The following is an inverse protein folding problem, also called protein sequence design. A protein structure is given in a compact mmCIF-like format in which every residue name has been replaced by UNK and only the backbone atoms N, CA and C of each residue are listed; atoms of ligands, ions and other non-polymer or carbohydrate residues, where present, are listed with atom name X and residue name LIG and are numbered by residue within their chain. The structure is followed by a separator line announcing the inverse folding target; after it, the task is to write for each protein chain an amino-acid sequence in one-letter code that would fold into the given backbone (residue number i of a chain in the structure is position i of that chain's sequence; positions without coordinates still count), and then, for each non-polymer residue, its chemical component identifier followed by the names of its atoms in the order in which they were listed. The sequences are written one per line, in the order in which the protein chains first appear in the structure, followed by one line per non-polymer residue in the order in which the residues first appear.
data_IF_223363794065
#
_entry.id   IF_223363794065
#
_cell.length_a   1.000
_cell.length_b   1.000
_cell.length_c   1.000
_cell.angle_alpha   90.00
_cell.angle_beta   90.00
_cell.angle_gamma   90.00
#
_symmetry.space_group_name_H-M   'P 1'
#
loop_
_entity.id
_entity.type
_entity.pdbx_description
1 polymer ?
#
# COMPACT_ATOMS: atom_id res chain seq x y z
N UNK A 1 -21.32 -33.54 31.47
CA UNK A 1 -19.59 -34.13 31.92
C UNK A 1 -18.96 -33.91 30.59
N UNK A 2 -18.27 -33.00 29.84
CA UNK A 2 -17.45 -32.58 28.91
C UNK A 2 -15.84 -32.14 29.06
N UNK A 3 -15.37 -32.79 27.85
CA UNK A 3 -13.58 -32.42 28.56
C UNK A 3 -13.31 -30.93 28.46
N UNK A 4 -12.35 -30.31 29.46
CA UNK A 4 -11.29 -29.14 28.96
C UNK A 4 -10.57 -29.29 28.31
N UNK A 5 -10.16 -28.85 27.33
CA UNK A 5 -8.77 -28.20 26.45
C UNK A 5 -8.13 -27.49 26.85
N UNK A 6 -6.78 -28.17 27.75
CA UNK A 6 -5.66 -27.46 28.23
C UNK A 6 -4.60 -26.65 26.98
N UNK A 7 -4.69 -25.56 26.49
CA UNK A 7 -3.67 -25.34 26.01
C UNK A 7 -2.37 -25.23 26.35
N UNK A 8 -0.98 -25.87 26.04
CA UNK A 8 0.06 -25.55 26.21
C UNK A 8 0.73 -24.08 25.85
N UNK A 9 1.41 -23.51 27.00
CA UNK A 9 2.10 -22.63 25.74
C UNK A 9 3.83 -23.25 25.66
N UNK A 10 3.80 -22.90 24.31
CA UNK A 10 5.06 -23.25 24.39
C UNK A 10 6.61 -22.28 24.82
N UNK A 11 7.59 -22.54 25.63
CA UNK A 11 8.67 -21.80 25.98
C UNK A 11 9.47 -21.62 24.99
N UNK A 12 9.91 -20.50 24.33
CA UNK A 12 10.48 -20.06 23.42
C UNK A 12 12.17 -19.98 24.19
N UNK A 13 13.14 -20.43 24.17
CA UNK A 13 14.05 -20.91 24.40
C UNK A 13 15.31 -19.33 23.86
N UNK A 14 15.85 -18.90 25.31
CA UNK A 14 16.81 -17.72 25.07
C UNK A 14 18.16 -18.29 24.56
N UNK A 15 18.47 -17.19 23.31
CA UNK A 15 19.88 -17.29 22.47
C UNK A 15 20.72 -16.90 23.45
N UNK A 16 22.12 -17.90 23.58
CA UNK A 16 23.34 -17.37 24.20
C UNK A 16 24.25 -16.76 23.40
N UNK A 17 24.48 -15.45 23.15
CA UNK A 17 25.46 -14.31 22.93
C UNK A 17 26.56 -15.17 23.09
N UNK A 18 27.73 -15.30 22.62
CA UNK A 18 28.75 -16.00 22.94
C UNK A 18 29.74 -14.83 22.93
N UNK A 19 30.43 -14.93 24.21
CA UNK A 19 31.69 -13.79 24.23
C UNK A 19 32.81 -14.49 23.85
N UNK A 20 33.47 -13.35 23.07
CA UNK A 20 35.05 -13.69 21.74
C UNK A 20 36.19 -12.25 22.50
N UNK A 21 36.38 -12.11 23.72
CA UNK A 21 37.42 -11.07 24.06
C UNK A 21 38.85 -11.49 22.29
N UNK A 22 38.80 -10.11 22.35
CA UNK A 22 39.75 -9.88 21.31
C UNK A 22 40.06 -8.21 21.81
N UNK A 23 41.14 -8.15 22.35
CA UNK A 23 41.36 -6.67 22.87
C UNK A 23 41.98 -6.01 21.44
N UNK A 24 41.11 -5.44 20.51
CA UNK A 24 40.84 -4.74 19.31
C UNK A 24 40.03 -3.29 19.58
N UNK A 25 41.65 -2.23 19.54
CA UNK A 25 41.73 -1.24 19.71
C UNK A 25 40.20 -0.70 19.13
N UNK A 26 39.36 0.05 19.47
CA UNK A 26 38.27 0.20 18.16
C UNK A 26 38.65 0.81 17.39
N UNK A 27 38.58 0.59 16.30
CA UNK A 27 38.86 1.01 14.67
C UNK A 27 38.54 2.31 14.15
N UNK A 28 38.55 3.38 13.82
CA UNK A 28 38.08 4.88 13.49
C UNK A 28 36.57 4.79 12.80
N UNK A 29 35.90 5.53 13.23
CA UNK A 29 34.64 5.04 12.46
C UNK A 29 33.38 6.02 13.24
N UNK A 30 32.15 5.55 12.58
CA UNK A 30 30.70 6.14 13.63
C UNK A 30 29.89 5.46 14.20
N UNK A 31 30.56 5.67 15.86
CA UNK A 31 30.08 4.52 17.05
C UNK A 31 28.74 5.50 17.89
N UNK A 32 27.72 5.07 18.60
CA UNK A 32 26.92 5.85 18.92
C UNK A 32 27.40 6.99 19.67
N UNK A 33 27.06 7.65 20.07
CA UNK A 33 27.71 8.86 20.83
C UNK A 33 27.54 8.60 22.37
N UNK A 34 28.59 8.31 23.14
CA UNK A 34 28.67 8.32 24.46
C UNK A 34 28.18 9.44 25.43
N UNK A 35 27.80 10.72 24.61
CA UNK A 35 27.29 11.71 25.54
C UNK A 35 25.69 11.80 25.20
N UNK A 36 25.03 10.98 24.43
CA UNK A 36 23.77 10.51 24.48
C UNK A 36 22.89 12.13 23.61
N UNK A 37 23.92 12.77 23.43
CA UNK A 37 23.48 14.08 22.74
C UNK A 37 22.87 14.11 21.20
N UNK A 38 23.83 13.39 20.21
CA UNK A 38 23.90 13.15 18.80
C UNK A 38 23.20 11.29 18.75
N UNK A 39 22.97 11.01 17.44
CA UNK A 39 23.02 9.73 17.11
C UNK A 39 24.31 8.49 16.96
N UNK A 40 25.24 9.35 16.33
CA UNK A 40 26.53 8.94 16.41
C UNK A 40 27.78 9.89 16.13
N UNK A 41 28.61 9.44 16.34
CA UNK A 41 29.93 10.15 16.66
C UNK A 41 31.13 9.88 15.98
N UNK A 42 31.81 10.54 15.41
CA UNK A 42 33.17 10.05 15.01
C UNK A 42 34.35 9.71 16.00
N UNK A 43 34.39 8.35 16.36
CA UNK A 43 35.80 8.08 17.62
C UNK A 43 36.83 7.42 15.98
N UNK A 44 38.24 8.71 16.37
CA UNK A 44 39.28 8.62 15.78
C UNK A 44 40.46 7.37 15.79
N UNK A 45 39.74 6.35 16.77
CA UNK A 45 40.53 5.33 16.94
C UNK A 45 41.17 5.44 18.16
N UNK A 46 41.22 6.42 18.74
CA UNK A 46 41.92 6.97 20.10
C UNK A 46 41.11 7.65 21.38
N UNK A 47 40.03 8.75 20.69
CA UNK A 47 39.22 9.73 21.14
C UNK A 47 38.16 9.85 20.53
N UNK A 48 37.17 10.38 21.36
CA UNK A 48 35.98 11.00 20.37
C UNK A 48 36.30 11.99 20.43
N UNK A 49 36.01 12.81 18.94
CA UNK A 49 35.90 13.83 18.13
C UNK A 49 34.71 14.96 18.15
N UNK A 50 34.52 16.06 17.79
CA UNK A 50 33.83 16.96 17.64
C UNK A 50 32.61 16.97 16.48
N UNK A 51 33.28 15.61 15.65
CA UNK A 51 32.22 15.70 14.78
C UNK A 51 31.18 14.34 15.12
N UNK A 52 29.69 15.06 14.99
CA UNK A 52 28.70 14.11 15.53
C UNK A 52 27.58 14.14 14.07
N UNK A 53 26.85 13.44 14.22
CA UNK A 53 25.54 13.05 12.91
C UNK A 53 24.33 13.94 13.68
N UNK A 54 23.99 14.29 13.42
CA UNK A 54 22.30 14.56 14.00
C UNK A 54 21.42 13.58 13.73
N UNK A 55 20.34 13.51 14.21
CA UNK A 55 19.10 12.77 13.90
C UNK A 55 18.58 12.39 12.63
N UNK A 56 19.07 13.39 11.78
CA UNK A 56 18.77 13.26 10.24
C UNK A 56 20.44 12.73 9.55
N UNK A 57 21.05 11.96 10.17
CA UNK A 57 22.07 12.23 9.67
C UNK A 57 23.39 12.94 9.06
N UNK A 58 23.35 14.26 9.31
CA UNK A 58 24.05 15.54 8.87
C UNK A 58 24.92 15.55 10.04
N UNK A 59 26.03 15.85 8.91
CA UNK A 59 27.49 16.01 9.95
C UNK A 59 27.04 17.72 10.85
N UNK A 60 27.38 17.49 12.19
CA UNK A 60 27.35 18.77 12.87
C UNK A 60 28.51 18.93 13.73
N UNK A 61 28.92 19.95 14.40
CA UNK A 61 30.21 19.84 14.70
C UNK A 61 29.36 20.17 16.17
N UNK A 62 29.89 19.48 17.25
CA UNK A 62 29.85 19.49 18.91
C UNK A 62 30.78 19.48 19.81
N UNK A 63 31.54 21.03 19.98
CA UNK A 63 32.53 21.06 21.42
C UNK A 63 32.42 19.84 21.87
N UNK A 64 33.32 19.32 22.67
CA UNK A 64 33.76 18.15 24.17
C UNK A 64 34.56 19.56 24.48
N UNK A 65 33.93 18.95 26.07
CA UNK A 65 34.56 19.93 27.25
C UNK A 65 35.92 19.07 27.38
N UNK A 66 37.16 19.82 27.49
CA UNK A 66 38.35 19.38 27.01
C UNK A 66 38.96 19.21 25.90
N UNK A 67 38.49 19.30 24.57
CA UNK A 67 39.43 19.37 23.26
C UNK A 67 39.57 21.18 23.35
N UNK A 68 40.49 21.50 23.81
CA UNK A 68 41.22 22.71 23.22
C UNK A 68 42.50 23.40 21.97
N UNK A 69 42.44 21.89 21.82
CA UNK A 69 44.12 22.34 20.45
C UNK A 69 43.21 21.45 18.69
N UNK A 70 43.81 21.85 18.03
CA UNK A 70 43.65 22.42 16.77
C UNK A 70 42.94 21.53 16.07
N UNK A 71 41.89 22.03 15.45
CA UNK A 71 41.45 21.33 14.08
C UNK A 71 42.53 20.64 12.84
N UNK A 72 42.29 19.10 13.20
CA UNK A 72 43.35 18.23 12.27
C UNK A 72 42.81 18.38 10.67
N UNK A 73 43.44 18.96 10.11
CA UNK A 73 42.83 19.35 8.69
C UNK A 73 42.24 18.36 7.72
N UNK A 74 40.62 18.14 7.16
CA UNK A 74 40.15 17.39 6.70
C UNK A 74 41.37 17.39 5.25
N UNK A 75 41.12 16.14 4.62
CA UNK A 75 41.37 15.97 3.07
C UNK A 75 40.16 16.14 2.11
N UNK A 76 40.51 17.69 1.70
CA UNK A 76 39.91 18.55 1.15
C UNK A 76 39.59 17.56 -0.21
N UNK A 77 38.01 17.55 -0.44
CA UNK A 77 37.69 17.27 -1.78
C UNK A 77 38.02 17.95 -2.92
N UNK A 78 38.70 18.22 -4.06
CA UNK A 78 39.20 19.19 -4.55
C UNK A 78 37.73 19.74 -5.73
N UNK A 79 37.16 21.14 -4.73
CA UNK A 79 36.42 21.43 -5.99
C UNK A 79 37.28 22.33 -6.89
N UNK A 80 36.89 21.98 -8.00
CA UNK A 80 37.04 23.03 -9.56
C UNK A 80 35.83 24.06 -9.22
N UNK A 81 36.16 25.22 -9.33
CA UNK A 81 35.09 25.83 -10.01
C UNK A 81 35.75 27.52 -9.61
N UNK A 82 35.75 28.47 -10.62
CA UNK A 82 36.57 29.75 -10.76
C UNK A 82 35.03 30.82 -10.53
N UNK A 83 35.52 31.71 -9.51
CA UNK A 83 34.49 32.89 -9.11
C UNK A 83 34.53 33.50 -10.03
N UNK A 84 33.13 33.94 -10.06
CA UNK A 84 33.86 35.42 -11.37
C UNK A 84 32.44 37.00 -10.09
N UNK A 85 33.44 37.47 -10.15
CA UNK A 85 33.14 39.10 -9.49
C UNK A 85 32.55 40.16 -10.65
N UNK A 86 31.32 40.85 -10.41
CA UNK A 86 31.21 42.20 -11.12
C UNK A 86 30.77 42.49 -12.31
N UNK A 87 29.56 43.15 -12.17
CA UNK A 87 28.87 44.13 -12.90
C UNK A 87 27.23 44.11 -13.44
N UNK A 88 26.38 45.30 -13.13
CA UNK A 88 25.28 45.15 -13.78
C UNK A 88 24.96 45.90 -15.22
N UNK A 89 25.13 44.79 -16.25
CA UNK A 89 24.78 45.39 -17.54
C UNK A 89 23.52 44.40 -18.43
N UNK A 90 22.62 45.53 -18.38
CA UNK A 90 21.36 45.49 -19.28
C UNK A 90 22.01 44.81 -20.43
N UNK A 91 20.88 44.07 -21.25
CA UNK A 91 20.64 43.66 -22.54
C UNK A 91 20.41 41.69 -22.36
N UNK A 92 19.46 42.08 -23.54
CA UNK A 92 18.84 41.04 -24.78
C UNK A 92 19.31 39.70 -24.05
N UNK A 93 17.89 39.03 -23.90
CA UNK A 93 17.40 37.94 -24.42
C UNK A 93 18.11 36.59 -24.62
N UNK A 94 18.61 35.91 -23.38
CA UNK A 94 18.90 34.79 -22.94
C UNK A 94 17.48 33.97 -23.43
N UNK A 95 18.08 32.61 -24.36
CA UNK A 95 17.43 31.96 -24.56
C UNK A 95 17.62 30.63 -23.64
N UNK A 96 16.19 30.12 -22.39
CA UNK A 96 16.68 29.42 -21.75
C UNK A 96 17.63 27.91 -21.99
N UNK A 97 18.97 28.13 -21.27
CA UNK A 97 19.54 27.22 -21.74
C UNK A 97 19.00 25.53 -21.02
N UNK A 98 18.83 24.55 -22.02
CA UNK A 98 18.38 23.55 -22.05
C UNK A 98 18.17 23.43 -20.85
N UNK A 99 16.76 22.73 -19.95
CA UNK A 99 16.71 22.43 -19.02
C UNK A 99 16.94 20.64 -18.75
N UNK A 100 18.03 20.72 -18.24
CA UNK A 100 18.78 19.39 -18.32
C UNK A 100 17.20 18.17 -17.46
N UNK A 101 17.05 17.18 -18.70
CA UNK A 101 15.87 16.49 -18.30
C UNK A 101 16.09 15.88 -16.68
N UNK A 102 15.95 16.02 -16.32
CA UNK A 102 15.50 15.70 -14.85
C UNK A 102 15.65 13.74 -15.09
N UNK A 103 16.54 13.05 -14.67
CA UNK A 103 16.59 11.83 -14.41
C UNK A 103 15.25 11.17 -14.20
N UNK A 104 14.86 10.33 -14.76
CA UNK A 104 13.80 9.79 -15.06
C UNK A 104 13.46 8.68 -13.67
N UNK A 105 12.72 8.93 -12.60
CA UNK A 105 12.46 7.90 -11.06
C UNK A 105 12.03 6.07 -12.16
N UNK A 106 12.79 5.60 -11.37
CA UNK A 106 13.17 4.30 -12.22
C UNK A 106 11.83 3.59 -11.55
N UNK A 107 10.97 3.12 -12.38
CA UNK A 107 9.65 2.34 -12.29
C UNK A 107 9.80 1.38 -11.16
N UNK A 108 8.66 1.18 -9.98
CA UNK A 108 9.15 -0.16 -9.09
C UNK A 108 7.98 -0.90 -9.62
N UNK A 109 8.97 -1.66 -10.50
CA UNK A 109 8.30 -2.99 -11.36
C UNK A 109 7.48 -3.70 -10.11
N UNK A 110 8.31 -4.08 -9.33
CA UNK A 110 7.64 -5.03 -7.59
C UNK A 110 6.11 -4.55 -7.46
N UNK A 111 5.70 -3.25 -7.69
CA UNK A 111 4.58 -3.23 -6.70
C UNK A 111 3.28 -3.24 -8.03
N UNK A 112 3.68 -3.07 -9.44
CA UNK A 112 2.81 -3.35 -10.65
C UNK A 112 3.01 -4.85 -10.99
N UNK A 113 4.22 -5.32 -10.37
CA UNK A 113 3.92 -6.85 -10.61
C UNK A 113 3.05 -7.73 -9.48
N UNK A 114 2.96 -6.84 -8.63
CA UNK A 114 1.88 -7.52 -7.38
C UNK A 114 1.10 -7.26 -7.63
N UNK A 115 0.22 -5.56 -7.99
CA UNK A 115 -1.16 -5.20 -8.63
C UNK A 115 -2.06 -6.16 -9.82
N UNK A 116 -0.80 -6.52 -10.99
CA UNK A 116 -1.23 -7.54 -12.00
C UNK A 116 -1.31 -8.80 -11.53
N UNK A 117 -0.75 -9.10 -10.58
CA UNK A 117 -1.08 -10.51 -9.98
C UNK A 117 -2.49 -10.56 -9.09
N UNK A 118 -2.65 -9.74 -8.09
CA UNK A 118 -3.55 -9.32 -7.51
C UNK A 118 -5.42 -9.25 -8.90
N UNK A 119 -5.12 -8.77 -9.62
CA UNK A 119 -6.15 -8.32 -10.51
C UNK A 119 -6.25 -9.90 -11.39
N UNK A 120 -5.05 -10.53 -11.47
CA UNK A 120 -5.43 -11.25 -12.00
C UNK A 120 -6.21 -13.15 -11.32
N UNK A 121 -5.85 -12.95 -9.98
CA UNK A 121 -6.47 -13.56 -9.16
C UNK A 121 -7.97 -13.40 -8.91
N UNK A 122 -8.18 -11.95 -9.10
CA UNK A 122 -9.68 -11.23 -9.10
C UNK A 122 -10.33 -12.00 -10.29
N UNK A 123 -9.93 -11.90 -11.48
CA UNK A 123 -10.38 -12.21 -12.54
C UNK A 123 -11.04 -13.71 -12.51
N UNK A 124 -10.02 -14.75 -12.16
CA UNK A 124 -10.17 -16.11 -12.03
C UNK A 124 -11.35 -16.27 -10.56
N UNK A 125 -11.60 -15.72 -9.53
CA UNK A 125 -12.29 -15.71 -8.76
C UNK A 125 -13.33 -15.25 -9.59
N UNK A 126 -13.75 -14.25 -9.45
CA UNK A 126 -14.89 -13.86 -10.63
C UNK A 126 -15.76 -15.17 -11.50
N UNK A 127 -14.48 -15.99 -11.90
CA UNK A 127 -14.97 -16.89 -13.50
C UNK A 127 -15.25 -17.79 -12.43
N UNK A 128 -14.70 -18.40 -11.58
CA UNK A 128 -15.08 -19.53 -10.32
C UNK A 128 -16.34 -19.10 -10.18
N UNK A 129 -16.18 -18.14 -8.98
CA UNK A 129 -17.27 -18.07 -8.53
C UNK A 129 -19.06 -17.59 -9.65
N UNK A 130 -18.82 -17.18 -10.44
CA UNK A 130 -20.27 -16.82 -11.16
C UNK A 130 -20.22 -18.45 -12.03
N UNK A 131 -19.74 -18.88 -12.12
CA UNK A 131 -19.65 -20.10 -13.44
C UNK A 131 -19.40 -21.39 -13.30
N UNK A 132 -18.63 -21.85 -11.75
CA UNK A 132 -18.76 -22.94 -11.34
C UNK A 132 -19.33 -23.29 -10.09
N UNK A 133 -19.00 -22.66 -9.01
CA UNK A 133 -19.58 -22.55 -7.57
C UNK A 133 -21.11 -22.20 -7.72
N UNK A 134 -21.77 -22.68 -6.66
CA UNK A 134 -22.90 -22.73 -6.46
C UNK A 134 -23.33 -21.15 -5.50
N UNK A 135 -24.34 -19.97 -6.42
CA UNK A 135 -24.17 -18.90 -6.39
C UNK A 135 -25.63 -18.48 -4.83
N UNK A 136 -26.62 -19.93 -5.27
CA UNK A 136 -27.17 -19.07 -4.13
C UNK A 136 -28.17 -20.90 -4.23
N UNK A 137 -28.55 -21.23 -2.78
CA UNK A 137 -29.37 -22.40 -2.35
C UNK A 137 -30.64 -22.13 -2.11
N UNK A 138 -31.43 -23.10 -3.16
CA UNK A 138 -32.92 -22.83 -3.22
C UNK A 138 -33.99 -23.60 -3.12
N UNK A 139 -34.88 -23.42 -2.01
CA UNK A 139 -35.64 -24.21 -1.47
C UNK A 139 -37.17 -24.32 -2.46
N UNK A 140 -37.27 -25.81 -2.91
CA UNK A 140 -38.19 -25.45 -3.73
C UNK A 140 -39.30 -26.22 -3.28
N UNK A 141 -40.52 -25.81 -3.28
CA UNK A 141 -41.69 -25.71 -3.00
C UNK A 141 -42.07 -27.16 -3.84
N UNK A 142 -43.38 -28.02 -3.59
CA UNK A 142 -43.67 -28.27 -1.97
C UNK A 142 -43.11 -29.54 -1.10
N UNK A 143 -42.90 -29.29 0.05
CA UNK A 143 -43.18 -29.64 1.55
C UNK A 143 -41.28 -30.30 1.78
N UNK A 144 -40.69 -30.46 1.22
CA UNK A 144 -39.26 -31.17 1.55
C UNK A 144 -38.01 -30.55 1.68
N UNK A 145 -38.45 -28.47 1.39
CA UNK A 145 -37.53 -28.20 1.49
C UNK A 145 -35.77 -28.50 1.09
N UNK A 146 -35.85 -29.14 -0.09
CA UNK A 146 -34.89 -30.23 -0.47
C UNK A 146 -33.82 -28.91 -1.20
N UNK A 147 -33.04 -28.45 -0.62
CA UNK A 147 -32.00 -27.29 -0.64
C UNK A 147 -31.08 -27.53 -2.07
N UNK A 148 -31.46 -27.03 -3.29
CA UNK A 148 -30.62 -27.75 -4.79
C UNK A 148 -29.73 -26.16 -4.85
N UNK A 149 -28.45 -26.43 -4.76
CA UNK A 149 -27.27 -25.75 -4.96
C UNK A 149 -27.63 -25.41 -6.50
N UNK A 150 -28.02 -24.08 -6.65
CA UNK A 150 -27.92 -23.22 -8.14
C UNK A 150 -26.54 -22.40 -8.91
N UNK A 151 -26.15 -22.65 -9.87
CA UNK A 151 -25.21 -21.83 -10.05
C UNK A 151 -25.67 -20.19 -10.75
N UNK A 152 -25.21 -19.36 -10.96
CA UNK A 152 -25.74 -18.31 -11.01
C UNK A 152 -26.24 -17.88 -12.68
N UNK A 153 -25.70 -18.80 -13.56
CA UNK A 153 -26.12 -18.58 -15.03
C UNK A 153 -27.58 -19.25 -14.98
N UNK A 154 -27.44 -20.69 -14.20
CA UNK A 154 -29.19 -21.17 -13.80
C UNK A 154 -29.86 -20.45 -13.23
N UNK A 155 -29.73 -19.49 -12.17
CA UNK A 155 -30.41 -18.69 -10.95
C UNK A 155 -31.89 -17.63 -11.92
N UNK A 156 -30.96 -17.50 -13.18
CA UNK A 156 -32.22 -16.22 -13.91
C UNK A 156 -33.68 -17.03 -14.28
N UNK A 157 -32.73 -17.94 -15.02
CA UNK A 157 -34.19 -19.18 -15.50
C UNK A 157 -35.18 -19.68 -14.73
N UNK A 158 -34.23 -20.34 -13.24
CA UNK A 158 -35.05 -20.73 -12.32
C UNK A 158 -36.29 -19.59 -11.83
N UNK A 159 -35.71 -18.51 -11.28
CA UNK A 159 -36.31 -17.29 -10.96
C UNK A 159 -37.35 -16.77 -11.45
N UNK A 160 -37.21 -16.79 -12.68
CA UNK A 160 -38.65 -16.55 -13.86
C UNK A 160 -39.65 -17.89 -13.75
N UNK A 161 -39.51 -19.01 -13.64
CA UNK A 161 -40.25 -20.12 -13.89
C UNK A 161 -41.19 -20.15 -12.70
N UNK A 162 -40.70 -19.55 -11.62
CA UNK A 162 -41.30 -20.13 -10.10
C UNK A 162 -41.59 -18.71 -9.32
N UNK A 163 -42.14 -17.47 -10.07
CA UNK A 163 -42.43 -16.32 -9.79
C UNK A 163 -42.01 -15.77 -8.95
N UNK A 164 -41.91 -15.82 -8.07
CA UNK A 164 -40.74 -15.60 -7.05
C UNK A 164 -40.87 -14.15 -6.30
N UNK A 165 -41.67 -13.51 -6.92
CA UNK A 165 -41.87 -12.36 -6.65
C UNK A 165 -41.07 -11.33 -6.15
N UNK A 166 -40.06 -11.22 -7.15
CA UNK A 166 -38.45 -10.57 -7.16
C UNK A 166 -38.40 -9.27 -7.40
N UNK A 167 -38.10 -8.14 -7.25
CA UNK A 167 -38.16 -7.17 -7.67
C UNK A 167 -37.52 -6.79 -8.84
N UNK A 168 -37.60 -6.29 -9.99
CA UNK A 168 -37.24 -5.77 -11.39
C UNK A 168 -35.70 -5.55 -11.27
N UNK A 169 -35.11 -5.14 -9.99
CA UNK A 169 -33.47 -5.20 -10.14
C UNK A 169 -32.88 -6.74 -10.04
N UNK A 170 -33.79 -7.38 -8.81
CA UNK A 170 -33.58 -8.69 -8.52
C UNK A 170 -33.46 -9.92 -10.32
N UNK A 171 -34.31 -9.41 -10.69
CA UNK A 171 -34.86 -10.37 -11.77
C UNK A 171 -33.72 -9.68 -12.99
N UNK A 172 -33.04 -8.67 -12.93
CA UNK A 172 -32.30 -7.97 -14.22
C UNK A 172 -30.80 -8.29 -13.70
N UNK A 173 -30.29 -8.51 -11.91
CA UNK A 173 -29.43 -8.82 -11.62
C UNK A 173 -29.04 -10.34 -11.64
N UNK A 174 -30.23 -11.30 -11.60
CA UNK A 174 -29.66 -12.61 -11.29
C UNK A 174 -29.86 -12.94 -13.57
N UNK A 175 -30.46 -12.22 -14.05
CA UNK A 175 -30.21 -12.31 -15.69
C UNK A 175 -29.15 -12.07 -16.22
N UNK A 176 -27.88 -12.09 -15.43
CA UNK A 176 -26.90 -11.35 -16.24
C UNK A 176 -26.02 -10.24 -15.93
N UNK A 177 -26.86 -9.46 -15.29
CA UNK A 177 -25.77 -8.15 -14.87
C UNK A 177 -25.27 -8.00 -13.89
N UNK A 178 -25.09 -9.05 -12.93
CA UNK A 178 -24.01 -9.01 -12.06
C UNK A 178 -22.69 -9.53 -12.67
N UNK A 179 -22.52 -10.37 -13.56
CA UNK A 179 -21.33 -10.86 -14.03
C UNK A 179 -20.73 -9.27 -15.14
N UNK A 180 -21.86 -8.66 -15.43
CA UNK A 180 -21.34 -7.35 -16.50
C UNK A 180 -21.15 -6.11 -15.64
N UNK A 181 -21.59 -6.23 -14.60
CA UNK A 181 -21.31 -5.53 -13.39
C UNK A 181 -19.53 -5.55 -12.91
N UNK A 182 -19.41 -6.88 -12.66
CA UNK A 182 -18.25 -7.52 -11.71
C UNK A 182 -16.96 -6.81 -13.03
N UNK A 183 -17.53 -7.35 -14.93
CA UNK A 183 -16.13 -7.52 -15.68
C UNK A 183 -16.01 -5.40 -15.70
N UNK A 184 -17.22 -4.74 -16.14
CA UNK A 184 -17.18 -3.22 -16.55
C UNK A 184 -16.45 -2.82 -14.77
N UNK A 185 -16.71 -3.45 -13.23
CA UNK A 185 -15.56 -3.24 -12.67
C UNK A 185 -14.13 -3.40 -12.72
N UNK A 186 -14.02 -4.42 -12.90
CA UNK A 186 -12.54 -5.15 -12.96
C UNK A 186 -11.69 -4.16 -14.46
N UNK A 187 -12.33 -3.64 -15.65
CA UNK A 187 -11.71 -3.39 -16.50
C UNK A 187 -11.56 -2.12 -15.93
N UNK A 188 -12.12 -1.41 -15.16
CA UNK A 188 -12.02 -0.18 -15.16
C UNK A 188 -10.67 -0.09 -14.06
N UNK A 189 -10.69 -0.62 -13.04
CA UNK A 189 -9.36 -0.79 -12.38
C UNK A 189 -8.49 -1.07 -12.72
N UNK A 190 -8.04 -2.13 -13.92
CA UNK A 190 -7.42 -2.40 -14.66
C UNK A 190 -6.55 -1.18 -15.37
N UNK A 191 -7.29 -0.96 -16.58
CA UNK A 191 -6.84 0.53 -16.96
C UNK A 191 -6.76 1.51 -15.92
N UNK A 192 -7.14 2.00 -14.96
CA UNK A 192 -6.90 2.58 -13.77
C UNK A 192 -5.60 2.75 -13.55
N UNK A 193 -4.93 1.35 -13.12
CA UNK A 193 -3.45 0.50 -12.64
C UNK A 193 -2.66 0.55 -13.75
N UNK A 194 -2.99 1.04 -14.85
CA UNK A 194 -2.28 0.85 -15.99
C UNK A 194 -1.99 2.27 -16.29
N UNK A 195 -2.54 3.12 -16.40
CA UNK A 195 -3.02 4.95 -16.73
C UNK A 195 -1.79 4.87 -15.57
N UNK A 196 -1.83 4.82 -14.07
CA UNK A 196 -1.07 5.22 -13.24
C UNK A 196 0.47 4.69 -13.42
N UNK A 197 0.44 3.51 -14.24
CA UNK A 197 2.07 3.02 -14.18
C UNK A 197 2.50 3.37 -15.26
N UNK A 198 1.67 3.75 -16.79
CA UNK A 198 2.29 4.11 -17.89
C UNK A 198 2.64 5.69 -18.30
N UNK A 199 1.70 6.39 -17.37
CA UNK A 199 1.72 7.65 -17.77
C UNK A 199 2.97 7.82 -16.76
N UNK A 200 4.04 9.05 -17.17
CA UNK A 200 5.21 9.55 -16.29
C UNK A 200 4.09 10.55 -15.39
N UNK A 201 3.30 11.54 -16.36
CA UNK A 201 3.00 12.23 -14.97
C UNK A 201 2.56 11.90 -13.68
N UNK A 202 1.78 11.44 -13.73
CA UNK A 202 0.63 10.37 -12.66
C UNK A 202 1.79 9.92 -11.74
N UNK A 203 3.21 9.95 -11.98
CA UNK A 203 4.21 9.21 -11.03
C UNK A 203 4.63 10.25 -10.08
N UNK A 204 4.44 11.97 -10.76
CA UNK A 204 5.10 12.54 -10.41
C UNK A 204 3.92 13.36 -8.95
N UNK A 205 2.98 13.35 -9.60
CA UNK A 205 1.37 13.95 -9.11
C UNK A 205 0.36 12.87 -9.30
N UNK A 206 0.10 12.10 -7.88
CA UNK A 206 -0.80 11.44 -7.86
C UNK A 206 -2.14 11.88 -8.63
N UNK A 207 -3.02 11.33 -9.50
CA UNK A 207 -4.09 11.37 -9.58
C UNK A 207 -5.16 11.81 -8.62
N UNK A 208 -6.27 12.61 -8.41
CA UNK A 208 -7.16 12.50 -7.13
C UNK A 208 -8.18 10.94 -7.85
N UNK A 209 -8.75 11.08 -9.41
CA UNK A 209 -9.43 9.78 -9.54
C UNK A 209 -9.74 8.43 -8.90
N UNK A 210 -8.09 7.86 -8.37
CA UNK A 210 -8.23 6.64 -8.18
C UNK A 210 -9.33 7.00 -7.03
N UNK A 211 -9.62 7.79 -6.46
CA UNK A 211 -10.22 7.69 -4.76
C UNK A 211 -11.73 7.80 -6.02
N UNK A 212 -12.27 8.02 -6.57
CA UNK A 212 -13.47 7.70 -7.49
C UNK A 212 -13.56 6.42 -7.79
N UNK A 213 -12.19 5.81 -8.30
CA UNK A 213 -12.11 4.38 -9.00
C UNK A 213 -12.69 3.51 -7.56
N UNK A 214 -11.59 3.57 -6.57
CA UNK A 214 -11.96 3.07 -5.23
C UNK A 214 -13.64 2.92 -4.92
N UNK A 215 -13.99 4.49 -4.97
CA UNK A 215 -15.55 4.79 -4.56
C UNK A 215 -16.46 4.06 -5.13
N UNK A 216 -16.17 3.44 -6.45
CA UNK A 216 -17.04 3.24 -7.39
C UNK A 216 -16.65 1.84 -7.54
N UNK A 217 -15.68 1.13 -6.94
CA UNK A 217 -15.66 -0.41 -6.16
C UNK A 217 -16.08 -0.75 -5.38
N UNK A 218 -16.25 0.10 -4.42
CA UNK A 218 -16.86 -0.01 -3.18
C UNK A 218 -18.64 -0.07 -3.59
N UNK A 219 -18.76 1.39 -4.22
CA UNK A 219 -20.37 1.35 -4.46
C UNK A 219 -20.86 -0.10 -5.43
N UNK A 220 -20.51 -0.57 -6.29
CA UNK A 220 -20.12 -2.02 -7.03
C UNK A 220 -20.82 -3.14 -6.28
N UNK A 221 -18.99 -3.26 -5.03
CA UNK A 221 -19.72 -4.00 -4.22
C UNK A 221 -20.85 -4.21 -2.97
N UNK A 222 -21.74 -2.97 -3.09
CA UNK A 222 -22.72 -3.06 -2.07
C UNK A 222 -23.43 -2.91 -2.86
N UNK A 223 -23.70 -2.35 -4.16
CA UNK A 223 -24.47 -2.84 -5.03
C UNK A 223 -24.86 -4.74 -5.56
N UNK A 224 -23.70 -4.84 -5.55
CA UNK A 224 -23.96 -6.54 -5.41
C UNK A 224 -24.64 -6.86 -4.23
N UNK A 225 -24.26 -6.69 -2.72
CA UNK A 225 -24.56 -7.18 -1.64
C UNK A 225 -26.45 -6.56 -1.12
N UNK A 226 -26.98 -5.35 -1.87
CA UNK A 226 -27.95 -4.65 -1.42
C UNK A 226 -29.24 -5.53 -2.61
N UNK A 227 -29.07 -6.04 -3.51
CA UNK A 227 -29.53 -6.39 -4.57
C UNK A 227 -29.39 -7.60 -4.62
N UNK A 228 -28.55 -8.55 -4.01
CA UNK A 228 -28.51 -9.85 -3.45
C UNK A 228 -30.19 -10.31 -3.36
N UNK A 229 -30.61 -10.84 -4.13
CA UNK A 229 -32.01 -11.53 -4.01
C UNK A 229 -32.03 -11.97 -2.67
N UNK A 230 -31.02 -12.59 -1.69
CA UNK A 230 -31.38 -13.00 -0.32
C UNK A 230 -32.10 -12.23 0.57
N UNK A 231 -31.85 -10.84 0.08
CA UNK A 231 -32.54 -9.57 0.87
C UNK A 231 -33.81 -9.47 0.86
N UNK A 232 -34.54 -10.30 -0.22
CA UNK A 232 -36.28 -10.05 -0.22
C UNK A 232 -36.85 -11.40 -0.46
N UNK A 233 -36.38 -12.48 0.10
CA UNK A 233 -36.92 -13.63 -0.33
C UNK A 233 -36.55 -14.64 0.27
N UNK A 234 -37.70 -15.54 1.69
CA UNK A 234 -36.67 -16.69 2.45
C UNK A 234 -36.76 -17.72 1.72
N UNK A 235 -36.44 -17.72 0.63
CA UNK A 235 -36.09 -19.26 -0.34
C UNK A 235 -35.11 -19.08 -0.92
N UNK A 236 -34.21 -18.06 -0.60
CA UNK A 236 -32.82 -18.07 -0.94
C UNK A 236 -31.64 -17.57 -0.14
N UNK A 237 -30.63 -18.92 0.14
CA UNK A 237 -29.85 -18.69 1.05
C UNK A 237 -28.67 -18.45 0.10
N UNK A 238 -27.42 -17.41 0.48
CA UNK A 238 -25.98 -17.19 0.08
C UNK A 238 -25.59 -18.71 -0.25
N UNK A 239 -24.18 -18.76 -1.38
CA UNK A 239 -23.88 -19.84 -1.49
C UNK A 239 -22.49 -19.49 -1.41
N UNK A 240 -21.39 -20.58 -1.29
CA UNK A 240 -19.58 -20.24 -1.62
C UNK A 240 -19.28 -19.66 -3.29
N UNK A 241 -20.29 -19.54 -4.05
CA UNK A 241 -20.09 -18.93 -4.93
C UNK A 241 -20.04 -17.08 -5.26
N UNK A 242 -21.05 -16.88 -4.23
CA UNK A 242 -21.47 -15.31 -3.87
C UNK A 242 -20.21 -14.66 -2.94
N UNK A 243 -19.37 -16.12 -1.72
CA UNK A 243 -18.76 -15.29 -1.33
C UNK A 243 -17.57 -15.28 -1.77
N UNK A 244 -17.07 -15.66 -2.69
CA UNK A 244 -15.69 -15.85 -3.68
C UNK A 244 -16.11 -14.66 -4.66
N UNK A 245 -17.06 -14.32 -5.02
CA UNK A 245 -17.46 -12.69 -5.95
C UNK A 245 -16.96 -11.91 -5.11
N UNK A 246 -17.52 -11.38 -3.75
CA UNK A 246 -17.26 -10.83 -3.01
C UNK A 246 -15.93 -10.68 -2.26
N UNK A 247 -15.18 -11.41 -2.52
CA UNK A 247 -13.40 -11.57 -2.02
C UNK A 247 -13.30 -11.21 -3.28
N UNK A 248 -13.36 -12.01 -4.75
CA UNK A 248 -12.69 -10.70 -5.41
C UNK A 248 -12.95 -9.15 -5.77
N UNK A 249 -14.32 -8.88 -5.05
CA UNK A 249 -14.09 -6.94 -5.44
C UNK A 249 -13.27 -6.86 -3.98
N UNK A 250 -13.21 -7.18 -3.06
CA UNK A 250 -12.78 -6.28 -2.37
C UNK A 250 -11.04 -7.06 -2.64
N UNK A 251 -10.22 -7.92 -3.55
CA UNK A 251 -9.06 -7.51 -4.10
C UNK A 251 -9.13 -6.63 -4.93
N UNK A 252 -9.80 -6.11 -6.01
CA UNK A 252 -10.22 -4.97 -6.70
C UNK A 252 -9.72 -3.78 -5.26
N UNK A 253 -9.83 -3.64 -4.32
CA UNK A 253 -9.96 -2.84 -3.67
C UNK A 253 -8.71 -2.60 -2.99
N UNK A 254 -7.70 -3.45 -2.78
CA UNK A 254 -6.60 -3.99 -2.82
C UNK A 254 -5.52 -3.09 -3.74
N UNK A 255 -5.76 -3.85 -5.30
CA UNK A 255 -5.53 -3.50 -6.19
C UNK A 255 -5.44 -1.92 -6.75
N UNK A 256 -6.81 -1.16 -5.91
CA UNK A 256 -6.44 0.26 -6.18
C UNK A 256 -5.11 1.12 -6.00
N UNK A 257 -4.51 1.88 -6.92
CA UNK A 257 -3.28 3.13 -6.62
C UNK A 257 -4.06 3.58 -5.25
N UNK A 258 -4.56 3.42 -4.37
CA UNK A 258 -4.77 4.22 -3.35
C UNK A 258 -3.54 5.32 -3.15
N UNK A 259 -3.45 6.58 -3.08
CA UNK A 259 -2.21 7.54 -2.45
C UNK A 259 -2.09 6.75 -1.50
N UNK A 260 -0.83 6.44 -0.82
CA UNK A 260 -0.40 6.29 0.14
C UNK A 260 -0.57 7.60 1.26
N UNK A 261 -1.06 7.01 2.14
CA UNK A 261 -1.51 7.86 3.38
C UNK A 261 -0.34 8.73 3.51
N UNK A 262 -0.51 9.57 3.84
CA UNK A 262 0.95 10.87 3.90
C UNK A 262 1.64 10.17 5.30
N UNK A 263 2.90 9.60 4.87
CA UNK A 263 3.86 9.47 5.65
C UNK A 263 4.44 10.32 5.70
N UNK A 264 3.90 11.80 6.01
CA UNK A 264 4.09 13.24 6.17
C UNK A 264 2.78 13.76 7.15
N UNK A 265 3.21 13.15 8.72
CA UNK A 265 2.90 13.80 9.63
C UNK A 265 3.31 13.23 11.22
N UNK A 266 4.86 13.06 10.44
CA UNK A 266 5.86 12.60 11.64
C UNK A 266 6.54 13.90 12.28
N UNK A 267 6.42 14.80 11.49
CA UNK A 267 7.03 16.15 11.18
C UNK A 267 6.35 17.15 11.49
N UNK A 268 6.60 18.18 12.87
CA UNK A 268 5.54 19.42 13.03
C UNK A 268 4.50 19.03 14.17
N UNK A 269 5.49 18.87 15.60
CA UNK A 269 5.02 20.37 16.39
C UNK A 269 5.58 19.99 17.59
N UNK A 270 6.96 20.11 17.93
CA UNK A 270 7.83 21.10 18.96
C UNK A 270 7.51 22.58 18.84
N UNK A 271 6.46 22.98 18.88
CA UNK A 271 6.10 24.61 19.00
C UNK A 271 7.37 24.95 20.09
N UNK A 272 8.18 25.46 19.78
CA UNK A 272 9.04 26.66 20.85
C UNK A 272 7.60 27.67 21.45
N UNK A 273 7.36 27.85 22.33
CA UNK A 273 6.81 28.89 23.37
C UNK A 273 7.59 30.00 23.24
N UNK A 274 7.81 31.05 22.55
CA UNK A 274 8.22 32.28 22.67
C UNK A 274 8.25 32.75 24.26
N UNK A 275 9.48 33.35 24.65
CA UNK A 275 9.04 33.89 26.03
C UNK A 275 8.80 35.25 25.73
N UNK A 276 8.12 36.13 26.98
CA UNK A 276 7.47 36.96 27.43
C UNK A 276 8.62 37.33 28.42
#
# INVERSE_FOLDING_TARGET
MVAGSRRRVARLSSVQVGEQGSVGGTAPGWYPDPSGRYVSRWYDGRQWTPQALDVRQRPVFDPLPGQTGAVPGFPSVPATGPAPGGAPGSGSGAVPAGAASAPVAPVPVGALVFRCLVLGVAAVLFLFGFVVLPYAGVDTPPRDFSYAPTRYLELGPWLRAYDTGMSGWGRLYSGGLAPLLAAAIWVVVVVSVLLVALVPAYRARPPWWPVLVFVAVMLGALAVMIGSPVNGTVMLQTESGYLVVLIGHLLLAVACPLTGRKQRRSRTSTAVPGPC
#
